data_IF_365909095284
#
_entry.id   IF_365909095284
#
_cell.length_a   1.000
_cell.length_b   1.000
_cell.length_c   1.000
_cell.angle_alpha   90.00
_cell.angle_beta   90.00
_cell.angle_gamma   90.00
#
_symmetry.space_group_name_H-M   'P 1'
#
loop_
_entity.id
_entity.type
_entity.pdbx_description
1 polymer ?
#
# COMPACT_ATOMS: atom_id res chain seq x y z
N UNK A 1 5.18 0.87 -11.77
CA UNK A 1 5.00 1.84 -11.98
C UNK A 1 3.68 2.17 -13.40
N UNK A 2 4.54 1.97 -14.28
CA UNK A 2 3.80 2.61 -15.11
C UNK A 2 2.65 1.60 -15.76
N UNK A 3 2.72 0.04 -15.14
CA UNK A 3 1.33 -0.57 -15.64
C UNK A 3 0.19 -0.21 -14.46
N UNK A 4 0.70 0.72 -13.24
CA UNK A 4 -0.18 1.11 -12.16
C UNK A 4 -1.05 2.05 -12.76
N UNK A 5 -0.20 2.96 -13.51
CA UNK A 5 -0.88 4.38 -14.51
C UNK A 5 -1.56 3.84 -15.39
N UNK A 6 -1.10 2.99 -16.40
CA UNK A 6 -1.96 2.97 -17.11
C UNK A 6 -2.89 1.51 -16.84
N UNK A 7 -3.29 2.13 -15.58
CA UNK A 7 -4.90 1.16 -15.10
C UNK A 7 -4.55 -0.51 -15.11
N UNK A 8 -3.83 -1.16 -15.69
CA UNK A 8 -3.29 -2.54 -15.28
C UNK A 8 -3.88 -3.37 -14.25
N UNK A 9 -4.90 -4.33 -14.19
CA UNK A 9 -5.26 -5.24 -13.31
C UNK A 9 -4.41 -6.33 -12.85
N UNK A 10 -3.13 -5.89 -11.92
CA UNK A 10 -2.27 -6.74 -11.47
C UNK A 10 -2.79 -7.91 -11.12
N UNK A 11 -4.18 -8.19 -10.55
CA UNK A 11 -4.74 -9.53 -10.31
C UNK A 11 -5.03 -10.56 -11.05
N UNK A 12 -6.03 -9.86 -12.05
CA UNK A 12 -6.44 -10.59 -13.63
C UNK A 12 -4.70 -10.87 -14.03
N UNK A 13 -3.96 -10.18 -14.28
CA UNK A 13 -2.28 -10.35 -14.51
C UNK A 13 -1.58 -11.34 -13.78
N UNK A 14 -1.96 -11.86 -12.73
CA UNK A 14 -1.25 -12.72 -11.33
C UNK A 14 -2.43 -14.02 -11.98
N UNK A 15 -3.68 -14.16 -11.78
CA UNK A 15 -4.55 -14.85 -12.38
C UNK A 15 -4.05 -15.68 -13.47
N UNK A 16 -4.26 -14.79 -14.76
CA UNK A 16 -3.57 -15.64 -15.68
C UNK A 16 -2.56 -16.31 -15.94
N UNK A 17 -1.26 -16.18 -15.18
CA UNK A 17 0.12 -16.47 -14.92
C UNK A 17 0.38 -17.74 -14.55
N UNK A 18 -0.76 -17.68 -13.04
CA UNK A 18 -0.56 -19.34 -12.45
C UNK A 18 -1.25 -20.06 -13.33
N UNK A 19 -2.42 -19.63 -14.09
CA UNK A 19 -3.24 -20.43 -14.99
C UNK A 19 -2.29 -21.23 -16.04
N UNK A 20 -1.89 -20.18 -16.68
CA UNK A 20 -1.00 -20.95 -17.73
C UNK A 20 0.07 -21.65 -17.28
N UNK A 21 0.50 -21.47 -16.09
CA UNK A 21 1.40 -22.30 -15.39
C UNK A 21 0.82 -23.60 -14.92
N UNK A 22 -0.48 -23.88 -15.25
CA UNK A 22 -0.94 -25.23 -15.65
C UNK A 22 -1.78 -25.81 -13.62
N UNK A 23 -2.07 -23.94 -12.97
CA UNK A 23 -2.93 -24.33 -11.91
C UNK A 23 -4.09 -23.22 -12.54
N UNK A 24 -5.24 -23.77 -12.79
CA UNK A 24 -6.70 -22.66 -12.67
C UNK A 24 -6.67 -22.18 -11.18
N UNK A 25 -6.29 -20.50 -11.38
CA UNK A 25 -6.46 -19.22 -10.42
C UNK A 25 -6.92 -18.52 -10.60
N UNK A 26 -8.74 -18.17 -9.97
CA UNK A 26 -9.95 -17.04 -10.25
C UNK A 26 -8.84 -15.94 -10.01
N UNK A 27 -9.23 -14.72 -10.41
CA UNK A 27 -8.85 -13.45 -9.66
C UNK A 27 -9.03 -13.11 -8.41
N UNK A 28 -9.69 -13.43 -7.34
CA UNK A 28 -9.92 -13.53 -6.22
C UNK A 28 -9.34 -13.97 -5.54
N UNK A 29 -8.59 -15.54 -5.83
CA UNK A 29 -7.66 -16.25 -5.32
C UNK A 29 -6.52 -15.64 -5.58
N UNK A 30 -6.31 -15.03 -7.16
CA UNK A 30 -4.82 -14.82 -7.21
C UNK A 30 -4.27 -13.20 -6.38
N UNK A 31 -5.47 -12.42 -5.74
CA UNK A 31 -4.75 -11.53 -4.93
C UNK A 31 -3.57 -11.67 -3.88
N UNK A 32 -3.98 -12.94 -2.88
CA UNK A 32 -3.23 -14.12 -2.19
C UNK A 32 -1.65 -13.73 -3.06
N UNK A 33 -1.76 -13.91 -3.95
CA UNK A 33 -0.74 -14.30 -4.80
C UNK A 33 -0.05 -13.21 -5.22
N UNK A 34 -0.64 -12.12 -5.88
CA UNK A 34 -0.20 -11.03 -5.93
C UNK A 34 0.79 -10.25 -4.79
N UNK A 35 -0.14 -10.47 -3.79
CA UNK A 35 0.72 -9.94 -2.37
C UNK A 35 2.01 -10.18 -2.06
N UNK A 36 1.52 -12.01 -1.73
CA UNK A 36 2.94 -12.15 -1.17
C UNK A 36 4.21 -12.12 -1.64
N UNK A 37 4.35 -12.31 -3.08
CA UNK A 37 6.08 -12.18 -3.17
C UNK A 37 6.67 -10.34 -2.87
N UNK A 38 5.47 -9.52 -2.92
CA UNK A 38 5.95 -8.26 -2.58
C UNK A 38 5.94 -7.85 -1.51
N UNK A 39 5.20 -8.89 -0.59
CA UNK A 39 5.99 -8.90 1.27
C UNK A 39 6.87 -9.91 1.35
N UNK A 40 7.47 -10.64 0.67
CA UNK A 40 8.83 -11.34 0.32
C UNK A 40 8.40 -12.74 0.41
N UNK A 41 7.50 -13.53 0.35
CA UNK A 41 7.18 -14.76 0.20
C UNK A 41 8.12 -15.29 -1.42
N UNK A 42 8.55 -16.56 -1.29
CA UNK A 42 9.63 -16.99 -2.32
C UNK A 42 9.27 -18.35 -2.54
N UNK A 43 7.83 -18.63 -2.86
CA UNK A 43 7.10 -19.74 -3.43
C UNK A 43 7.58 -20.60 -2.37
N UNK A 44 8.31 -20.69 -1.39
CA UNK A 44 8.62 -22.35 -0.97
C UNK A 44 7.46 -22.77 0.18
N UNK A 45 7.10 -23.87 -0.28
CA UNK A 45 5.76 -24.59 0.26
C UNK A 45 4.90 -24.34 -0.49
N UNK A 46 4.63 -23.76 -1.71
CA UNK A 46 3.68 -23.67 -2.67
C UNK A 46 3.80 -24.52 -3.63
N UNK A 47 2.92 -24.44 -4.59
CA UNK A 47 2.50 -25.48 -5.61
C UNK A 47 4.05 -24.88 -6.73
N UNK A 48 3.81 -25.64 -7.86
CA UNK A 48 5.20 -25.21 -8.58
C UNK A 48 4.71 -24.23 -9.33
N UNK A 49 3.14 -23.92 -10.14
CA UNK A 49 2.71 -22.67 -10.63
C UNK A 49 2.66 -21.13 -10.04
N UNK A 50 2.22 -21.89 -8.50
CA UNK A 50 2.74 -20.56 -7.32
C UNK A 50 4.04 -20.08 -7.39
N UNK A 51 5.18 -21.11 -7.32
CA UNK A 51 6.35 -20.80 -7.08
C UNK A 51 6.90 -20.47 -8.38
N UNK A 52 6.86 -20.68 -9.43
CA UNK A 52 7.16 -20.48 -10.96
C UNK A 52 6.64 -18.59 -10.90
N UNK A 53 4.94 -18.35 -10.65
CA UNK A 53 4.70 -16.77 -10.35
C UNK A 53 5.77 -15.94 -9.64
N UNK A 54 6.43 -16.51 -8.24
CA UNK A 54 7.07 -15.75 -7.41
C UNK A 54 8.24 -15.44 -7.85
N UNK A 55 8.78 -16.40 -8.79
CA UNK A 55 10.21 -16.13 -9.23
C UNK A 55 10.29 -15.52 -10.32
N UNK A 56 8.96 -15.51 -11.16
CA UNK A 56 8.17 -14.30 -12.53
C UNK A 56 8.63 -12.92 -11.61
N UNK A 57 7.65 -12.93 -10.52
CA UNK A 57 7.81 -11.33 -10.05
C UNK A 57 8.35 -11.00 -9.49
N UNK A 58 9.70 -11.40 -8.87
CA UNK A 58 10.53 -10.76 -8.47
C UNK A 58 11.81 -10.60 -9.55
N UNK A 59 11.70 -11.54 -10.77
CA UNK A 59 12.44 -10.82 -11.92
C UNK A 59 11.93 -9.86 -12.67
N UNK A 60 10.85 -9.31 -12.62
CA UNK A 60 10.07 -8.63 -13.48
C UNK A 60 10.18 -7.38 -12.54
N UNK A 61 10.37 -7.61 -11.38
CA UNK A 61 10.60 -6.23 -10.44
C UNK A 61 11.43 -6.22 -9.49
N UNK A 62 13.07 -5.99 -10.21
CA UNK A 62 14.03 -6.27 -9.26
C UNK A 62 14.32 -5.46 -8.20
N UNK A 63 13.96 -3.90 -8.53
CA UNK A 63 13.52 -2.68 -7.74
C UNK A 63 12.92 -3.69 -6.06
N UNK A 64 11.98 -4.20 -6.12
CA UNK A 64 11.31 -4.38 -4.68
C UNK A 64 12.74 -5.55 -4.15
N UNK A 65 12.69 -6.29 -5.19
CA UNK A 65 14.15 -7.45 -4.38
C UNK A 65 15.40 -7.07 -4.20
N UNK A 66 16.16 -5.72 -4.49
CA UNK A 66 17.34 -4.58 -4.29
C UNK A 66 16.20 -3.95 -2.77
N UNK A 67 14.96 -3.51 -3.14
CA UNK A 67 14.66 -2.72 -1.58
C UNK A 67 14.47 -3.63 -0.33
N UNK A 68 14.16 -5.10 -0.39
CA UNK A 68 13.95 -5.96 0.50
C UNK A 68 14.88 -6.40 1.15
N UNK A 69 15.93 -6.27 0.13
CA UNK A 69 17.54 -6.45 0.96
C UNK A 69 17.99 -5.42 1.82
N UNK A 70 18.03 -4.06 1.36
CA UNK A 70 18.27 -2.50 1.83
C UNK A 70 17.32 -2.40 3.45
N UNK A 71 16.06 -2.99 3.14
CA UNK A 71 15.40 -3.02 4.30
C UNK A 71 16.10 -3.95 5.58
N UNK A 72 16.45 -5.27 4.94
CA UNK A 72 17.25 -6.45 6.05
C UNK A 72 18.49 -6.00 6.25
N UNK A 73 19.29 -5.63 5.65
CA UNK A 73 20.50 -4.36 5.96
C UNK A 73 20.41 -3.43 7.13
N UNK A 74 19.81 -2.33 6.56
CA UNK A 74 19.15 -1.76 7.69
C UNK A 74 18.66 -1.92 9.13
N UNK A 75 17.73 -3.45 9.21
CA UNK A 75 16.97 -3.82 10.63
C UNK A 75 18.48 -4.53 11.27
N UNK A 76 19.53 -4.72 10.25
CA UNK A 76 20.39 -5.90 10.92
C UNK A 76 21.42 -4.99 11.84
N UNK A 77 21.63 -3.77 10.69
CA UNK A 77 22.86 -2.69 11.24
C UNK A 77 22.31 -1.98 12.37
N UNK A 78 20.89 -1.77 11.72
CA UNK A 78 20.61 -0.19 12.78
C UNK A 78 19.91 -0.74 14.08
N UNK A 79 19.55 -1.91 13.83
CA UNK A 79 18.51 -2.75 14.50
C UNK A 79 16.80 -2.02 14.55
N UNK A 80 16.66 -1.10 13.45
CA UNK A 80 15.38 -0.38 13.02
C UNK A 80 15.02 -0.29 11.90
N UNK A 81 13.58 -0.09 11.01
CA UNK A 81 13.78 0.58 9.80
C UNK A 81 12.80 2.15 10.17
N UNK A 82 12.69 2.42 8.72
CA UNK A 82 12.24 4.04 8.93
C UNK A 82 12.01 3.53 7.56
N UNK A 83 9.89 4.25 7.74
CA UNK A 83 9.25 4.92 6.68
C UNK A 83 9.73 5.97 5.91
N UNK A 84 8.54 6.17 4.73
CA UNK A 84 9.43 7.69 4.23
C UNK A 84 8.62 8.43 4.62
N UNK A 85 7.69 8.62 6.00
CA UNK A 85 7.10 9.70 6.86
C UNK A 85 8.25 9.80 8.27
N UNK A 86 9.42 9.04 8.18
CA UNK A 86 10.09 9.30 9.43
C UNK A 86 10.22 8.01 10.20
N UNK A 87 8.70 7.43 10.37
CA UNK A 87 8.23 6.57 11.21
C UNK A 87 9.69 5.75 11.77
N UNK A 88 9.97 5.17 12.62
CA UNK A 88 10.52 4.23 13.15
C UNK A 88 10.08 2.35 13.60
N UNK A 89 10.76 1.55 13.20
CA UNK A 89 9.81 0.57 13.42
C UNK A 89 11.45 -0.10 14.18
N UNK A 90 11.90 -0.66 15.81
CA UNK A 90 13.05 -1.36 15.91
C UNK A 90 12.46 -2.56 16.09
N UNK A 91 13.71 -3.55 15.94
CA UNK A 91 14.09 -4.80 15.94
C UNK A 91 15.65 -5.10 17.05
N UNK A 92 14.88 -4.71 18.22
CA UNK A 92 15.91 -5.17 19.07
C UNK A 92 16.47 -6.48 19.23
N UNK A 93 15.52 -7.55 19.40
CA UNK A 93 16.01 -8.83 19.33
C UNK A 93 16.24 -9.62 17.82
N UNK A 94 17.02 -8.77 16.73
CA UNK A 94 16.83 -9.12 15.53
C UNK A 94 18.02 -10.08 15.39
N UNK A 95 18.12 -11.51 15.14
CA UNK A 95 19.31 -12.10 14.63
C UNK A 95 19.39 -12.51 12.87
N UNK A 96 20.51 -12.69 12.51
CA UNK A 96 21.09 -13.03 10.72
C UNK A 96 20.54 -14.97 11.19
N UNK A 97 19.08 -15.51 10.39
CA UNK A 97 20.10 -16.93 10.03
C UNK A 97 20.51 -17.33 9.60
N UNK A 98 21.12 -18.72 9.19
CA UNK A 98 21.79 -19.22 8.24
C UNK A 98 21.66 -18.85 6.87
N UNK A 99 20.48 -18.47 6.36
CA UNK A 99 20.70 -18.28 4.96
C UNK A 99 21.26 -16.93 5.27
N UNK A 100 21.31 -15.59 5.73
CA UNK A 100 22.16 -14.30 5.98
C UNK A 100 20.53 -13.52 5.88
N UNK A 101 19.18 -14.55 6.18
CA UNK A 101 18.34 -13.14 6.06
C UNK A 101 18.09 -12.81 7.52
N UNK A 102 17.35 -11.81 8.02
CA UNK A 102 17.07 -11.38 9.39
C UNK A 102 16.13 -12.57 10.02
N UNK A 103 16.08 -12.38 10.99
CA UNK A 103 14.93 -13.83 11.96
C UNK A 103 13.39 -12.77 11.28
N UNK A 104 13.24 -11.72 11.49
CA UNK A 104 11.93 -11.41 11.16
C UNK A 104 11.58 -11.01 9.80
N UNK A 105 12.10 -11.08 8.90
CA UNK A 105 11.95 -10.65 7.49
C UNK A 105 11.30 -10.22 7.25
N UNK A 106 9.98 -11.24 7.27
CA UNK A 106 8.94 -10.70 6.97
C UNK A 106 7.95 -9.37 7.41
N UNK A 107 7.88 -9.02 8.63
CA UNK A 107 7.42 -8.05 9.34
C UNK A 107 8.54 -6.83 8.68
N UNK A 108 10.14 -6.72 8.72
CA UNK A 108 10.95 -5.74 8.33
C UNK A 108 10.21 -5.13 6.81
N UNK A 109 9.69 -6.44 6.18
CA UNK A 109 9.03 -5.77 4.82
C UNK A 109 7.52 -5.20 4.41
N UNK A 110 7.17 -5.87 5.49
CA UNK A 110 5.33 -5.18 5.75
C UNK A 110 5.55 -4.21 6.29
N UNK A 111 5.92 -3.57 7.38
CA UNK A 111 5.88 -2.30 8.35
C UNK A 111 5.72 -1.46 7.75
N UNK A 112 7.11 -0.99 6.95
CA UNK A 112 7.03 -0.05 5.88
C UNK A 112 6.03 0.65 5.28
N UNK A 113 5.45 -0.63 4.76
CA UNK A 113 4.30 -0.34 3.12
C UNK A 113 3.42 -0.06 3.85
N UNK A 114 2.91 -1.35 4.60
CA UNK A 114 1.21 -0.77 5.11
C UNK A 114 1.34 0.08 6.53
N UNK A 115 2.58 0.64 7.26
CA UNK A 115 2.37 1.21 8.22
C UNK A 115 2.56 2.82 7.29
N UNK A 116 3.04 2.98 6.23
CA UNK A 116 3.18 4.39 5.54
C UNK A 116 2.20 4.71 4.72
N UNK A 117 1.08 3.44 4.55
CA UNK A 117 -0.04 3.62 3.79
C UNK A 117 -1.26 4.10 4.90
N UNK A 118 -1.76 3.08 5.87
CA UNK A 118 -2.73 2.95 6.91
C UNK A 118 -2.54 3.86 8.16
N UNK A 119 -1.21 4.54 8.77
CA UNK A 119 -0.65 5.13 9.62
C UNK A 119 -0.74 6.33 9.82
N UNK A 120 0.18 6.92 7.99
CA UNK A 120 0.54 8.05 7.90
C UNK A 120 -0.51 8.65 6.57
N UNK A 121 -0.75 8.10 5.90
CA UNK A 121 -1.46 8.40 4.46
C UNK A 121 -2.71 8.90 4.93
N UNK A 122 -2.90 8.07 5.32
CA UNK A 122 -4.66 7.89 5.70
C UNK A 122 -5.02 9.28 6.82
N UNK A 123 -4.72 9.11 7.95
CA UNK A 123 -4.73 10.07 8.65
C UNK A 123 -4.57 11.38 8.14
N UNK A 124 -3.69 11.68 7.44
CA UNK A 124 -3.11 12.76 7.20
C UNK A 124 -4.03 13.63 5.73
N UNK A 125 -4.63 12.62 5.16
CA UNK A 125 -5.54 12.66 4.14
C UNK A 125 -7.25 13.14 4.59
N UNK A 126 -7.21 12.41 6.02
CA UNK A 126 -8.59 12.58 7.13
C UNK A 126 -8.35 13.96 7.48
N UNK A 127 -7.42 14.59 8.04
CA UNK A 127 -6.82 16.29 8.14
C UNK A 127 -7.36 16.97 7.35
N UNK A 128 -6.68 16.53 6.66
CA UNK A 128 -7.10 17.51 4.82
C UNK A 128 -8.28 17.85 4.83
N UNK A 129 -9.12 16.82 4.52
CA UNK A 129 -10.49 16.73 4.21
C UNK A 129 -11.15 17.52 5.56
N UNK A 130 -11.01 16.99 6.07
CA UNK A 130 -11.40 17.91 7.50
C UNK A 130 -10.98 19.73 7.11
N UNK A 131 -9.85 19.85 7.24
CA UNK A 131 -9.28 21.16 6.61
C UNK A 131 -10.74 21.62 5.82
N UNK A 132 -10.44 20.98 4.57
CA UNK A 132 -11.66 21.40 3.44
C UNK A 132 -12.69 21.59 3.98
N UNK A 133 -13.72 20.68 4.77
CA UNK A 133 -14.82 21.05 5.00
C UNK A 133 -15.31 22.52 6.90
N UNK A 134 -14.19 22.66 6.90
CA UNK A 134 -14.37 24.04 7.67
C UNK A 134 -15.83 24.56 6.95
N UNK A 135 -16.17 25.23 7.73
CA UNK A 135 -17.03 26.25 7.64
C UNK A 135 -18.52 25.67 6.99
N UNK A 136 -18.51 23.89 7.05
CA UNK A 136 -19.69 23.36 6.65
C UNK A 136 -20.38 22.98 7.72
N UNK A 137 -21.74 22.48 7.22
CA UNK A 137 -22.56 21.62 8.48
C UNK A 137 -22.14 20.08 8.02
N UNK A 138 -21.95 19.64 7.18
CA UNK A 138 -21.14 18.21 6.50
C UNK A 138 -19.85 17.85 7.80
N UNK A 139 -19.54 17.14 7.98
CA UNK A 139 -18.35 16.70 8.85
C UNK A 139 -18.41 14.88 8.62
N UNK A 140 -17.09 14.20 9.10
CA UNK A 140 -16.21 13.27 9.29
C UNK A 140 -16.82 12.80 10.56
N UNK A 141 -17.73 11.70 10.25
CA UNK A 141 -18.27 10.93 11.57
C UNK A 141 -17.44 9.63 11.86
N UNK A 142 -16.58 9.31 10.91
CA UNK A 142 -16.13 7.54 11.00
C UNK A 142 -14.75 7.41 10.07
N UNK A 143 -13.81 6.92 10.56
CA UNK A 143 -13.08 6.01 9.73
C UNK A 143 -13.06 4.41 9.91
N UNK A 144 -13.17 3.98 8.72
CA UNK A 144 -13.16 2.31 8.79
C UNK A 144 -11.71 2.46 7.68
N UNK A 145 -10.16 1.59 8.26
CA UNK A 145 -9.00 1.12 7.74
C UNK A 145 -8.63 2.22 6.89
N UNK A 146 -8.98 2.37 5.38
CA UNK A 146 -8.77 3.17 4.23
C UNK A 146 -9.82 3.54 3.85
N UNK A 147 -11.07 4.08 4.54
CA UNK A 147 -12.81 4.38 4.14
C UNK A 147 -12.94 5.67 4.83
N UNK A 148 -13.54 6.66 4.55
CA UNK A 148 -13.80 7.56 5.38
C UNK A 148 -15.40 7.82 5.18
N UNK A 149 -16.30 7.88 6.45
CA UNK A 149 -17.89 8.64 6.56
C UNK A 149 -17.59 9.88 6.67
N UNK A 150 -18.55 10.65 5.96
CA UNK A 150 -19.01 11.90 5.99
C UNK A 150 -20.53 11.89 5.97
N UNK A 151 -20.97 12.60 6.93
CA UNK A 151 -22.49 13.14 7.02
C UNK A 151 -22.61 14.03 6.30
N UNK A 152 -23.32 14.19 5.32
CA UNK A 152 -23.39 14.95 4.29
C UNK A 152 -24.83 15.34 4.79
N UNK A 153 -24.68 17.56 4.95
CA UNK A 153 -25.81 17.87 4.98
C UNK A 153 -26.62 17.89 3.39
N UNK A 154 -27.95 17.81 3.16
CA UNK A 154 -28.39 17.69 1.83
C UNK A 154 -28.07 19.17 0.73
N UNK A 155 -27.90 19.72 1.81
CA UNK A 155 -27.74 21.50 0.60
C UNK A 155 -26.44 21.39 -0.14
N UNK A 156 -25.54 20.41 0.85
CA UNK A 156 -23.63 21.12 0.59
C UNK A 156 -23.28 19.63 -0.55
N UNK A 157 -24.24 18.43 -0.80
CA UNK A 157 -23.80 17.19 -1.47
C UNK A 157 -22.72 17.73 -2.85
N UNK A 158 -22.95 18.75 -3.45
CA UNK A 158 -22.14 18.62 -4.35
C UNK A 158 -20.93 19.73 -4.05
N UNK A 159 -21.29 20.48 -3.20
CA UNK A 159 -19.81 20.72 -2.34
C UNK A 159 -18.86 19.95 -1.60
N UNK A 160 -19.25 19.13 -1.57
CA UNK A 160 -18.40 17.94 -0.56
C UNK A 160 -17.64 16.65 -1.86
N UNK A 161 -18.30 16.44 -2.84
CA UNK A 161 -17.97 15.94 -4.14
C UNK A 161 -17.25 17.05 -4.57
N UNK A 162 -16.99 18.36 -4.51
CA UNK A 162 -15.90 19.16 -4.55
C UNK A 162 -14.69 18.95 -3.89
N UNK A 163 -14.81 19.31 -3.08
CA UNK A 163 -13.72 18.73 -1.74
C UNK A 163 -13.18 17.71 -2.06
N UNK A 164 -13.70 16.19 -2.34
CA UNK A 164 -12.98 15.28 -2.62
C UNK A 164 -12.41 15.39 -3.58
N UNK A 165 -12.71 15.71 -5.10
CA UNK A 165 -12.04 16.12 -6.21
C UNK A 165 -10.66 17.56 -5.97
N UNK A 166 -10.84 18.23 -5.64
CA UNK A 166 -10.10 19.06 -4.74
C UNK A 166 -9.19 18.13 -4.45
N UNK A 167 -9.39 17.37 -3.02
CA UNK A 167 -8.15 16.69 -2.45
C UNK A 167 -7.28 15.75 -3.56
N UNK A 168 -7.97 14.59 -4.48
CA UNK A 168 -7.45 14.30 -5.22
C UNK A 168 -6.42 14.66 -6.16
N UNK A 169 -6.37 15.70 -6.22
CA UNK A 169 -5.67 17.01 -7.05
C UNK A 169 -4.62 16.97 -6.48
N UNK A 170 -4.65 17.20 -5.25
CA UNK A 170 -3.44 18.08 -4.44
C UNK A 170 -2.89 17.25 -3.46
N UNK A 171 -3.19 15.96 -3.15
CA UNK A 171 -3.07 14.75 -2.40
C UNK A 171 -1.69 14.69 -1.84
N UNK A 172 -1.36 14.10 -3.54
CA UNK A 172 0.04 13.89 -3.82
C UNK A 172 1.07 14.57 -3.39
N UNK A 173 1.16 15.91 -3.74
CA UNK A 173 1.78 17.39 -3.77
C UNK A 173 2.15 17.68 -2.04
N UNK A 174 0.65 17.33 -1.63
CA UNK A 174 0.76 17.79 -0.10
C UNK A 174 2.22 16.40 0.90
N UNK A 175 1.14 15.43 0.25
CA UNK A 175 2.57 14.54 1.28
C UNK A 175 3.62 14.46 0.87
N UNK A 176 3.89 15.03 -0.58
CA UNK A 176 5.37 15.15 -1.10
C UNK A 176 6.11 16.34 -0.11
N UNK A 177 5.38 17.67 0.19
CA UNK A 177 6.03 18.91 0.89
C UNK A 177 6.18 18.49 2.14
N UNK A 178 4.72 17.63 2.42
CA UNK A 178 4.74 17.24 4.42
C UNK A 178 6.16 16.54 4.43
N UNK A 179 7.01 15.35 4.11
CA UNK A 179 7.61 14.45 4.51
C UNK A 179 8.63 14.87 3.38
N UNK A 180 8.56 15.47 2.71
CA UNK A 180 10.13 15.77 2.08
C UNK A 180 10.72 14.67 1.11
N UNK A 181 9.33 14.00 0.22
CA UNK A 181 9.69 12.69 -0.54
C UNK A 181 9.13 13.14 -2.10
N UNK A 182 9.66 12.03 -2.86
CA UNK A 182 9.15 12.00 -4.48
C UNK A 182 7.85 10.81 -4.31
N UNK A 183 6.97 10.86 -3.43
CA UNK A 183 6.00 9.97 -3.87
C UNK A 183 5.46 10.49 -5.23
N UNK A 184 5.13 9.37 -6.44
CA UNK A 184 4.92 9.48 -7.29
C UNK A 184 3.56 8.76 -7.85
N UNK A 185 2.84 7.90 -6.70
CA UNK A 185 1.75 7.27 -6.74
C UNK A 185 0.73 8.00 -7.28
N UNK A 186 -0.11 7.65 -7.84
CA UNK A 186 -1.79 8.66 -7.86
C UNK A 186 -2.38 8.07 -6.41
N UNK A 187 -2.93 8.71 -5.85
CA UNK A 187 -3.80 8.47 -4.71
C UNK A 187 -5.50 8.81 -5.14
N UNK A 188 -6.49 7.98 -5.30
CA UNK A 188 -7.68 8.43 -5.70
C UNK A 188 -8.33 8.26 -4.75
N UNK A 189 -9.23 9.18 -4.04
CA UNK A 189 -10.73 8.89 -3.34
C UNK A 189 -11.92 8.37 -4.26
N UNK A 190 -12.43 7.31 -4.08
CA UNK A 190 -13.69 7.00 -4.71
C UNK A 190 -14.55 7.27 -3.77
N UNK A 191 -16.21 7.99 -4.39
CA UNK A 191 -16.97 8.46 -3.24
C UNK A 191 -17.95 7.56 -3.62
N UNK A 192 -18.64 7.00 -2.85
CA UNK A 192 -19.85 6.12 -2.81
C UNK A 192 -20.76 7.12 -1.72
N UNK A 193 -21.96 7.15 -2.64
CA UNK A 193 -23.10 7.82 -1.71
C UNK A 193 -24.54 6.67 -1.82
N UNK A 194 -24.30 6.50 -0.34
CA UNK A 194 -25.14 5.54 0.36
C UNK A 194 -26.55 6.47 0.86
N UNK A 195 -27.34 5.49 0.91
CA UNK A 195 -29.28 5.85 1.52
C UNK A 195 -29.06 6.61 3.14
N UNK A 196 -29.54 7.99 2.71
CA UNK A 196 -29.50 8.09 4.51
C UNK A 196 -30.34 7.38 5.56
#
# INVERSE_FOLDING_TARGET
MKEILEGTDVHAYTSKVITEAGQPTSRQDAKAHTFAPLFGATGYGRTQAEAAYYHHFIAKYAGIAAWHQSLAKSALNKGFISTPSGRQFAFPNITRRRNGNPSEFTRIKNYPVQSFATADIVPFTLLYIEHLLKGMQSCIVNSVHDSLVIDVHPDELEQVKYVIKRANKSLVTLINKQWDIDFNVPLLLECKIGPN
#
